data_IF_406771932843
#
_entry.id   IF_406771932843
#
_cell.length_a   1.000
_cell.length_b   1.000
_cell.length_c   1.000
_cell.angle_alpha   90.00
_cell.angle_beta   90.00
_cell.angle_gamma   90.00
#
_symmetry.space_group_name_H-M   'P 1'
#
loop_
_entity.id
_entity.type
_entity.pdbx_description
1 polymer ?
#
# COMPACT_ATOMS: atom_id res chain seq x y z
N UNK A 1 -24.93 29.48 34.97
CA UNK A 1 -23.42 29.44 35.61
C UNK A 1 -22.82 28.23 34.92
N UNK A 2 -21.35 28.52 34.23
CA UNK A 2 -20.63 27.27 33.16
C UNK A 2 -21.01 27.61 31.74
N UNK A 3 -20.88 28.54 31.31
CA UNK A 3 -20.61 28.50 30.13
C UNK A 3 -19.33 29.25 29.75
N UNK A 4 -18.43 28.95 30.46
CA UNK A 4 -17.14 29.54 29.85
C UNK A 4 -16.10 28.44 29.83
N UNK A 5 -15.00 28.15 28.79
CA UNK A 5 -14.12 27.64 28.28
C UNK A 5 -14.01 26.81 27.66
N UNK A 6 -14.35 26.84 26.02
CA UNK A 6 -13.39 27.16 24.87
C UNK A 6 -12.94 27.95 24.05
N UNK A 7 -12.42 28.53 24.42
CA UNK A 7 -12.10 29.72 23.86
C UNK A 7 -10.02 29.50 23.75
N UNK A 8 -9.92 28.29 22.86
CA UNK A 8 -8.42 27.74 22.44
C UNK A 8 -8.19 28.62 20.75
N UNK A 9 -7.27 29.11 20.80
CA UNK A 9 -7.01 30.22 19.77
C UNK A 9 -7.23 29.87 18.44
N UNK A 10 -8.37 29.49 18.13
CA UNK A 10 -8.77 29.46 16.77
C UNK A 10 -8.93 30.28 16.02
N UNK A 11 -7.95 30.67 14.80
CA UNK A 11 -7.86 31.41 13.93
C UNK A 11 -10.21 31.68 12.95
N UNK A 12 -10.27 32.44 12.84
CA UNK A 12 -11.78 32.76 12.30
C UNK A 12 -11.97 32.19 11.48
N UNK A 13 -13.13 31.40 11.01
CA UNK A 13 -13.26 30.49 9.87
C UNK A 13 -13.38 31.90 9.01
N UNK A 14 -12.82 31.32 7.40
CA UNK A 14 -13.20 32.37 6.33
C UNK A 14 -14.25 31.70 5.37
N UNK A 15 -15.48 32.79 5.92
CA UNK A 15 -16.99 32.24 4.72
C UNK A 15 -16.78 33.29 3.79
N UNK A 16 -17.10 32.85 2.19
CA UNK A 16 -17.06 33.89 0.77
C UNK A 16 -18.54 33.80 0.74
N UNK A 17 -18.98 35.36 0.65
CA UNK A 17 -20.63 35.72 -0.11
C UNK A 17 -20.75 35.94 -1.15
N UNK A 18 -21.03 35.36 -1.83
CA UNK A 18 -21.50 35.57 -3.36
C UNK A 18 -23.17 35.83 -3.58
N UNK A 19 -23.21 37.21 -4.29
CA UNK A 19 -24.64 37.50 -4.12
C UNK A 19 -24.60 39.21 -5.33
N UNK A 20 -25.42 39.14 -6.28
CA UNK A 20 -25.83 40.19 -7.05
C UNK A 20 -26.30 41.18 -6.30
N UNK A 21 -26.83 41.49 -5.49
CA UNK A 21 -27.58 41.98 -4.57
C UNK A 21 -27.43 43.13 -3.66
N UNK A 22 -26.30 44.14 -3.69
CA UNK A 22 -25.56 44.67 -2.84
C UNK A 22 -25.90 44.78 -1.35
N UNK A 23 -27.46 45.01 -1.31
CA UNK A 23 -28.25 44.91 0.47
C UNK A 23 -28.02 43.57 0.82
N UNK A 24 -28.53 42.54 0.13
CA UNK A 24 -28.23 41.02 0.36
C UNK A 24 -26.57 41.17 0.84
N UNK A 25 -25.82 41.54 0.21
CA UNK A 25 -24.62 41.22 0.62
C UNK A 25 -23.86 41.67 1.55
N UNK A 26 -24.54 42.87 1.85
CA UNK A 26 -24.24 43.89 2.99
C UNK A 26 -24.39 43.22 4.17
N UNK A 27 -25.61 43.06 4.53
CA UNK A 27 -26.42 42.38 5.56
C UNK A 27 -25.71 40.93 5.92
N UNK A 28 -25.61 40.50 5.01
CA UNK A 28 -24.96 38.93 4.92
C UNK A 28 -23.77 38.87 5.64
N UNK A 29 -22.77 39.98 4.76
CA UNK A 29 -21.36 40.54 5.68
C UNK A 29 -21.38 41.14 6.68
N UNK A 30 -22.12 41.70 7.05
CA UNK A 30 -22.53 42.10 8.67
C UNK A 30 -23.19 41.35 10.00
N UNK A 31 -24.19 39.95 9.22
CA UNK A 31 -24.40 39.35 10.39
C UNK A 31 -23.15 38.52 10.39
N UNK A 32 -22.58 37.97 9.56
CA UNK A 32 -21.76 36.78 9.82
C UNK A 32 -20.02 37.50 10.11
N UNK A 33 -20.08 38.89 10.02
CA UNK A 33 -18.46 39.54 11.01
C UNK A 33 -19.51 39.44 12.51
N UNK A 34 -20.37 39.71 12.73
CA UNK A 34 -21.07 39.79 14.29
C UNK A 34 -21.05 38.62 14.64
N UNK A 35 -20.87 37.54 14.16
CA UNK A 35 -20.45 36.10 14.32
C UNK A 35 -18.90 35.94 14.42
N UNK A 36 -18.45 36.81 14.37
CA UNK A 36 -16.88 36.18 14.87
C UNK A 36 -16.19 36.24 13.17
N UNK A 37 -16.89 35.53 12.73
CA UNK A 37 -16.51 34.90 11.18
C UNK A 37 -15.35 36.13 10.49
N UNK A 38 -14.24 35.63 9.67
CA UNK A 38 -13.77 36.51 8.67
C UNK A 38 -14.66 36.41 7.36
N UNK A 39 -14.87 37.07 6.29
CA UNK A 39 -16.35 37.79 5.32
C UNK A 39 -15.61 37.95 4.18
N UNK A 40 -15.08 37.74 3.08
CA UNK A 40 -14.74 37.56 1.79
C UNK A 40 -16.51 38.16 0.93
N UNK A 41 -16.46 38.65 -0.19
CA UNK A 41 -17.62 39.05 -1.12
C UNK A 41 -17.08 39.04 -2.35
N UNK A 42 -18.19 38.50 -3.12
CA UNK A 42 -18.13 38.75 -4.14
C UNK A 42 -20.06 39.14 -4.93
N UNK A 43 -19.42 39.92 -6.43
CA UNK A 43 -20.52 39.93 -7.06
C UNK A 43 -21.23 39.55 -7.66
N UNK A 44 -20.47 38.67 -8.29
CA UNK A 44 -20.66 37.81 -9.39
C UNK A 44 -19.84 36.35 -9.28
N UNK A 45 -20.50 35.29 -10.21
CA UNK A 45 -19.63 34.18 -9.89
C UNK A 45 -18.45 34.01 -10.46
N UNK A 46 -17.86 34.61 -11.16
CA UNK A 46 -16.34 34.72 -11.54
C UNK A 46 -15.75 35.41 -10.60
N UNK A 47 -16.19 36.36 -10.00
CA UNK A 47 -15.46 37.09 -9.10
C UNK A 47 -15.53 36.05 -7.77
N UNK A 48 -16.19 35.41 -7.66
CA UNK A 48 -16.65 34.67 -6.37
C UNK A 48 -15.52 33.31 -6.44
N UNK A 49 -15.26 32.65 -7.42
CA UNK A 49 -14.73 31.53 -8.48
C UNK A 49 -12.60 31.99 -7.74
N UNK A 50 -12.71 33.15 -8.24
CA UNK A 50 -11.19 33.80 -8.43
C UNK A 50 -10.61 34.06 -6.57
N UNK A 51 -11.83 34.20 -5.64
CA UNK A 51 -11.78 34.89 -4.25
C UNK A 51 -11.69 33.35 -3.51
N UNK A 52 -12.69 32.11 -3.89
CA UNK A 52 -12.55 30.84 -3.37
C UNK A 52 -11.11 30.31 -3.94
N UNK A 53 -10.95 30.55 -4.96
CA UNK A 53 -9.01 29.75 -5.07
C UNK A 53 -8.28 30.45 -4.80
N UNK A 54 -8.36 31.56 -4.06
CA UNK A 54 -6.98 32.97 -3.34
C UNK A 54 -7.39 32.28 -2.18
N UNK A 55 -8.61 32.15 -1.22
CA UNK A 55 -8.61 32.18 0.21
C UNK A 55 -8.71 31.16 0.98
N UNK A 56 -9.01 30.29 0.01
CA UNK A 56 -9.96 28.55 0.19
C UNK A 56 -10.74 28.64 1.85
N UNK A 57 -11.78 29.80 1.32
CA UNK A 57 -13.18 29.67 2.15
C UNK A 57 -13.70 28.23 3.02
N UNK A 58 -13.45 27.86 4.37
CA UNK A 58 -13.80 26.93 4.91
C UNK A 58 -15.93 26.73 4.34
N UNK A 59 -16.07 28.22 4.56
CA UNK A 59 -18.07 27.98 3.64
C UNK A 59 -18.26 29.32 2.53
N UNK A 60 -18.83 28.31 1.66
CA UNK A 60 -19.35 29.55 0.71
C UNK A 60 -20.76 29.33 0.32
N UNK A 61 -21.33 30.82 0.93
CA UNK A 61 -23.00 31.20 0.75
C UNK A 61 -23.21 31.98 -0.58
N UNK A 62 -23.87 31.12 -1.48
CA UNK A 62 -24.03 31.74 -3.02
C UNK A 62 -25.54 31.65 -3.16
N UNK A 63 -25.48 33.01 -3.76
CA UNK A 63 -26.81 33.37 -4.28
C UNK A 63 -27.13 32.43 -5.91
N UNK A 64 -28.43 32.06 -5.87
CA UNK A 64 -28.41 30.68 -7.25
C UNK A 64 -28.62 31.77 -8.40
N UNK A 65 -29.56 32.76 -8.27
CA UNK A 65 -30.05 33.95 -9.49
C UNK A 65 -28.84 34.76 -9.55
N UNK A 66 -27.92 34.50 -10.21
CA UNK A 66 -27.01 35.71 -10.89
C UNK A 66 -26.71 35.81 -11.99
N UNK A 67 -26.30 37.01 -12.62
CA UNK A 67 -26.07 37.58 -14.28
C UNK A 67 -25.34 36.44 -14.70
N UNK A 68 -24.88 36.01 -15.94
CA UNK A 68 -23.78 35.44 -16.88
C UNK A 68 -23.06 34.17 -15.99
N UNK A 69 -22.69 33.71 -14.68
CA UNK A 69 -22.64 32.54 -14.35
C UNK A 69 -23.54 32.85 -12.98
N UNK A 70 -24.72 31.65 -13.04
CA UNK A 70 -25.48 31.35 -11.63
C UNK A 70 -24.64 30.48 -10.55
N UNK A 71 -26.04 30.45 -9.40
CA UNK A 71 -24.87 29.93 -8.16
C UNK A 71 -25.06 28.21 -8.54
N UNK A 72 -25.70 27.81 -9.05
CA UNK A 72 -25.54 26.18 -9.83
C UNK A 72 -24.02 26.05 -10.28
N UNK A 73 -23.56 26.82 -11.31
CA UNK A 73 -22.26 26.49 -12.15
C UNK A 73 -21.11 26.54 -11.39
N UNK A 74 -21.32 27.92 -10.21
CA UNK A 74 -20.48 28.26 -9.39
C UNK A 74 -20.10 27.01 -8.47
N UNK A 75 -21.26 26.40 -7.99
CA UNK A 75 -21.10 25.30 -6.95
C UNK A 75 -20.56 24.15 -7.96
N UNK A 76 -20.92 23.89 -8.87
CA UNK A 76 -20.30 22.55 -10.02
C UNK A 76 -18.85 23.11 -9.94
N UNK A 77 -18.33 24.17 -10.39
CA UNK A 77 -16.73 24.34 -10.64
C UNK A 77 -15.95 24.14 -9.53
N UNK A 78 -16.39 24.60 -8.18
CA UNK A 78 -16.04 24.81 -6.87
C UNK A 78 -16.06 23.04 -6.48
N UNK A 79 -16.64 22.51 -6.94
CA UNK A 79 -17.18 20.98 -6.45
C UNK A 79 -16.16 20.46 -7.06
N UNK A 80 -15.69 19.87 -8.44
CA UNK A 80 -15.02 19.71 -9.01
C UNK A 80 -13.38 20.19 -8.71
N UNK A 81 -13.00 21.25 -8.36
CA UNK A 81 -11.89 21.53 -7.73
C UNK A 81 -11.18 20.85 -6.57
N UNK A 82 -9.96 20.05 -6.82
CA UNK A 82 -9.41 19.26 -5.70
C UNK A 82 -9.51 19.94 -4.36
N UNK A 83 -8.77 21.03 -3.95
CA UNK A 83 -8.88 22.02 -2.68
C UNK A 83 -10.01 22.52 -2.44
N UNK A 84 -10.88 23.10 -3.32
CA UNK A 84 -12.20 23.83 -3.39
C UNK A 84 -13.28 22.97 -2.91
N UNK A 85 -13.48 21.55 -3.44
CA UNK A 85 -14.85 20.62 -3.17
C UNK A 85 -14.73 20.60 -1.76
N UNK A 86 -13.85 20.77 -0.62
CA UNK A 86 -14.49 20.57 0.71
C UNK A 86 -15.04 21.90 1.45
N UNK A 87 -14.94 23.36 0.69
CA UNK A 87 -15.55 24.18 1.41
C UNK A 87 -17.21 23.45 1.18
N UNK A 88 -17.66 24.00 2.52
CA UNK A 88 -19.11 23.60 2.77
C UNK A 88 -20.29 24.68 1.68
N UNK A 89 -21.17 24.48 0.84
CA UNK A 89 -21.35 25.21 -0.19
C UNK A 89 -22.97 25.32 0.23
N UNK A 90 -23.54 26.50 0.56
CA UNK A 90 -24.96 26.67 0.45
C UNK A 90 -25.40 27.76 -0.72
N UNK A 91 -26.50 27.38 -1.10
CA UNK A 91 -27.69 27.81 -2.12
C UNK A 91 -28.30 28.63 -1.05
N UNK A 92 -28.17 29.98 -1.87
CA UNK A 92 -29.51 30.81 -1.33
C UNK A 92 -30.26 30.93 -2.76
N UNK A 93 -31.67 30.62 -1.71
CA UNK A 93 -33.08 30.65 -3.68
C UNK A 93 -34.25 31.08 -3.14
N UNK A 94 -34.75 31.87 -3.89
CA UNK A 94 -35.83 32.81 -3.55
C UNK A 94 -37.34 31.89 -3.71
N UNK A 95 -37.21 30.66 -3.77
CA UNK A 95 -38.19 29.63 -3.89
C UNK A 95 -37.95 28.16 -2.98
N UNK A 96 -38.27 27.81 -2.28
CA UNK A 96 -38.16 26.33 -1.50
C UNK A 96 -39.29 25.11 -2.37
N UNK A 97 -39.23 25.61 -4.00
CA UNK A 97 -39.69 24.22 -4.70
C UNK A 97 -38.73 22.88 -4.55
N UNK A 98 -39.51 21.67 -4.76
CA UNK A 98 -38.76 20.40 -5.13
C UNK A 98 -38.06 20.48 -5.66
N UNK A 99 -38.11 20.80 -6.84
CA UNK A 99 -37.28 20.68 -8.20
C UNK A 99 -36.23 21.45 -8.06
N UNK A 100 -35.89 22.85 -7.53
CA UNK A 100 -34.82 22.88 -7.42
C UNK A 100 -33.70 23.04 -6.33
N UNK A 101 -34.26 22.23 -5.00
CA UNK A 101 -33.39 21.59 -4.39
C UNK A 101 -32.95 20.05 -4.85
N UNK A 102 -33.75 19.67 -6.03
CA UNK A 102 -33.02 18.44 -6.57
C UNK A 102 -31.91 18.77 -7.36
N UNK A 103 -32.21 19.43 -7.89
CA UNK A 103 -31.16 20.54 -9.02
C UNK A 103 -29.52 20.86 -8.35
N UNK A 104 -30.07 21.67 -7.31
CA UNK A 104 -28.63 22.24 -6.27
C UNK A 104 -28.10 20.97 -5.86
N UNK A 105 -28.51 19.80 -5.12
CA UNK A 105 -28.06 18.64 -4.76
C UNK A 105 -26.77 17.90 -5.76
N UNK A 106 -27.81 17.80 -6.97
CA UNK A 106 -26.94 17.29 -8.03
C UNK A 106 -26.02 18.30 -8.49
N UNK A 107 -26.27 19.18 -8.21
CA UNK A 107 -24.69 20.55 -8.84
C UNK A 107 -23.83 20.19 -7.27
N UNK A 108 -23.98 19.18 -6.23
CA UNK A 108 -22.71 19.47 -4.93
C UNK A 108 -23.22 20.02 -4.09
N UNK A 109 -24.18 21.12 -3.93
CA UNK A 109 -24.37 21.92 -2.68
C UNK A 109 -24.51 20.89 -1.56
N UNK A 110 -23.86 21.46 -0.64
CA UNK A 110 -24.76 20.98 0.70
C UNK A 110 -25.60 21.11 1.50
N UNK A 111 -25.91 22.59 1.39
CA UNK A 111 -27.61 22.78 1.84
C UNK A 111 -28.06 24.39 1.25
N UNK A 112 -29.12 24.59 1.54
CA UNK A 112 -29.91 25.40 0.94
C UNK A 112 -30.63 26.46 2.21
N UNK A 113 -30.53 27.57 1.64
CA UNK A 113 -31.01 28.87 2.68
C UNK A 113 -32.28 29.01 1.75
N UNK A 114 -33.83 29.58 1.99
CA UNK A 114 -34.40 29.86 1.57
C UNK A 114 -34.61 31.83 1.79
N UNK A 115 -34.97 32.60 0.59
CA UNK A 115 -35.15 34.11 0.57
C UNK A 115 -36.29 34.37 0.98
N UNK A 116 -36.86 35.11 2.31
CA UNK A 116 -35.86 35.69 2.72
C UNK A 116 -35.14 35.22 4.16
N UNK A 117 -33.98 35.45 4.18
CA UNK A 117 -33.37 34.86 5.12
C UNK A 117 -33.66 34.79 6.70
N UNK A 118 -33.78 34.39 7.18
CA UNK A 118 -33.79 34.04 8.86
C UNK A 118 -32.79 34.15 9.15
N UNK A 119 -32.29 35.00 10.16
CA UNK A 119 -30.54 35.14 11.05
C UNK A 119 -30.70 33.83 12.06
N UNK A 120 -31.59 33.26 12.78
CA UNK A 120 -31.05 32.32 13.05
C UNK A 120 -31.08 30.78 12.89
N UNK A 121 -32.03 30.80 11.02
CA UNK A 121 -31.40 29.53 10.79
C UNK A 121 -30.28 29.80 9.76
N UNK A 122 -29.97 30.95 9.64
CA UNK A 122 -28.57 31.09 8.76
C UNK A 122 -27.44 30.56 9.87
N UNK A 123 -27.38 30.67 10.99
CA UNK A 123 -26.44 30.61 12.15
C UNK A 123 -26.54 29.20 11.98
N UNK A 124 -27.54 28.80 12.18
CA UNK A 124 -27.85 27.13 13.21
C UNK A 124 -26.84 26.42 11.54
N UNK A 125 -27.49 26.70 10.52
CA UNK A 125 -26.59 26.16 9.23
C UNK A 125 -25.12 26.35 8.79
N UNK A 126 -25.24 27.38 9.46
CA UNK A 126 -23.36 27.78 9.37
C UNK A 126 -22.80 27.22 10.28
N UNK A 127 -23.43 26.87 11.31
CA UNK A 127 -22.51 26.14 12.49
C UNK A 127 -22.69 24.56 12.04
N UNK A 128 -23.55 23.76 11.50
CA UNK A 128 -23.25 22.84 11.23
C UNK A 128 -22.51 22.25 10.10
N UNK A 129 -22.24 23.35 8.47
CA UNK A 129 -21.40 22.97 7.67
C UNK A 129 -20.09 23.39 8.27
N UNK A 130 -20.17 24.26 9.29
CA UNK A 130 -18.41 24.91 9.68
C UNK A 130 -17.94 23.47 10.40
N UNK A 131 -18.95 22.77 11.05
CA UNK A 131 -18.72 21.77 12.01
C UNK A 131 -18.58 20.37 11.19
N UNK A 132 -18.77 20.23 10.00
CA UNK A 132 -18.82 19.13 9.23
C UNK A 132 -17.69 19.25 8.80
N UNK A 133 -16.91 21.03 7.72
CA UNK A 133 -16.00 21.40 7.18
C UNK A 133 -14.34 20.71 8.43
N UNK A 134 -14.39 20.81 9.60
CA UNK A 134 -14.18 20.68 10.39
C UNK A 134 -13.58 19.10 10.68
N UNK A 135 -14.31 18.32 10.81
CA UNK A 135 -14.58 16.93 10.81
C UNK A 135 -13.61 16.68 9.45
N UNK A 136 -14.08 16.78 8.48
CA UNK A 136 -13.08 16.73 7.19
C UNK A 136 -11.50 17.27 7.42
N UNK A 137 -11.88 17.86 7.94
CA UNK A 137 -10.34 18.82 7.98
C UNK A 137 -9.34 17.98 8.66
N UNK A 138 -9.83 17.29 10.17
CA UNK A 138 -9.51 16.32 11.11
C UNK A 138 -9.26 15.13 10.77
N UNK A 139 -9.94 14.63 9.63
CA UNK A 139 -10.30 13.28 9.42
C UNK A 139 -8.61 13.26 8.10
N UNK A 140 -8.81 14.22 7.49
CA UNK A 140 -7.73 14.09 6.47
C UNK A 140 -6.14 14.48 6.79
N UNK A 141 -6.40 14.99 8.12
CA UNK A 141 -4.45 15.48 9.11
C UNK A 141 -4.83 14.23 9.63
N UNK A 142 -5.61 13.42 10.32
CA UNK A 142 -5.30 11.97 10.46
C UNK A 142 -5.00 10.72 9.67
N UNK A 143 -5.75 10.57 8.41
CA UNK A 143 -5.39 10.01 6.85
C UNK A 143 -3.96 10.35 7.13
N UNK A 144 -3.36 11.37 6.88
CA UNK A 144 -2.00 12.22 6.40
C UNK A 144 -0.71 11.44 7.62
N UNK A 145 -1.39 11.78 8.66
CA UNK A 145 -0.56 11.28 9.95
C UNK A 145 -0.45 9.49 9.60
N UNK A 146 -1.39 9.07 9.84
CA UNK A 146 -1.29 7.27 10.03
C UNK A 146 -0.46 6.69 8.32
N UNK A 147 -0.36 7.60 7.09
CA UNK A 147 0.00 7.27 6.13
C UNK A 147 1.65 7.77 6.41
N UNK A 148 1.88 8.78 6.96
CA UNK A 148 3.48 8.80 7.34
C UNK A 148 3.74 7.92 8.18
N UNK A 149 3.38 7.51 9.14
CA UNK A 149 3.40 6.36 10.18
C UNK A 149 4.18 4.98 9.52
N UNK A 150 2.95 4.50 9.00
CA UNK A 150 3.12 3.57 7.85
C UNK A 150 4.28 3.05 6.85
N UNK A 151 4.45 4.47 6.33
CA UNK A 151 5.94 5.10 5.28
C UNK A 151 6.86 5.00 6.24
N UNK A 152 7.21 5.38 7.55
CA UNK A 152 7.94 5.02 8.72
C UNK A 152 8.30 3.51 9.02
N UNK A 153 7.53 3.06 9.40
CA UNK A 153 7.55 1.27 9.28
C UNK A 153 7.81 0.35 8.47
N UNK A 154 7.42 0.97 7.04
CA UNK A 154 7.54 0.25 6.05
C UNK A 154 9.46 0.41 5.56
N UNK A 155 9.81 1.61 5.68
CA UNK A 155 11.04 1.87 5.35
C UNK A 155 12.45 0.81 6.75
N UNK A 156 11.60 0.98 7.60
CA UNK A 156 12.14 0.26 8.57
C UNK A 156 12.21 -1.10 8.09
N UNK A 157 10.89 -1.84 7.84
CA UNK A 157 10.89 -3.50 7.13
C UNK A 157 12.08 -3.70 5.76
N UNK A 158 12.10 -2.86 4.89
CA UNK A 158 12.67 -2.81 3.90
C UNK A 158 14.42 -2.73 4.24
N UNK A 159 14.46 -1.83 4.93
CA UNK A 159 16.03 -1.47 5.76
C UNK A 159 16.38 -2.89 6.76
N UNK A 160 15.41 -3.95 6.97
CA UNK A 160 15.82 -5.28 7.25
C UNK A 160 16.40 -6.25 5.96
N UNK A 161 16.10 -6.03 5.08
CA UNK A 161 16.33 -6.98 3.62
C UNK A 161 18.03 -6.90 3.52
N UNK A 162 18.39 -7.81 3.12
CA UNK A 162 19.84 -8.21 2.97
C UNK A 162 20.13 -7.04 1.89
N UNK A 163 21.37 -6.61 1.53
CA UNK A 163 22.08 -5.78 1.14
C UNK A 163 22.19 -7.22 -0.72
N UNK A 164 22.20 -6.55 -1.43
CA UNK A 164 22.84 -7.32 -2.70
C UNK A 164 24.06 -7.84 -2.45
N UNK A 165 24.31 -8.87 -3.05
CA UNK A 165 25.85 -9.20 -2.86
C UNK A 165 26.41 -9.81 -4.47
N UNK A 166 28.12 -9.36 -4.38
CA UNK A 166 28.24 -9.78 -5.53
C UNK A 166 29.20 -11.07 -5.71
N UNK A 167 29.46 -11.63 -5.14
CA UNK A 167 30.72 -12.83 -4.84
C UNK A 167 30.45 -13.53 -3.09
N UNK A 168 30.61 -14.37 -2.56
CA UNK A 168 30.87 -15.66 -4.17
C UNK A 168 29.97 -15.76 -4.62
N UNK A 169 28.89 -15.98 -4.88
CA UNK A 169 27.55 -16.09 -5.95
C UNK A 169 26.57 -14.41 -5.31
N UNK A 170 26.35 -14.26 -6.79
CA UNK A 170 25.90 -12.84 -7.26
C UNK A 170 24.52 -13.18 -6.63
N UNK A 171 23.78 -12.29 -6.29
CA UNK A 171 22.79 -12.06 -5.48
C UNK A 171 22.40 -10.77 -5.52
N UNK A 172 20.75 -11.20 -6.30
CA UNK A 172 19.87 -9.96 -6.42
C UNK A 172 18.49 -9.94 -6.02
N UNK A 173 17.70 -8.94 -6.10
CA UNK A 173 16.03 -9.12 -5.86
C UNK A 173 15.47 -8.13 -6.48
N UNK A 174 14.31 -8.43 -6.41
CA UNK A 174 13.05 -7.28 -6.51
C UNK A 174 11.98 -7.15 -5.74
N UNK A 175 12.25 -6.52 -4.45
CA UNK A 175 10.64 -6.18 -3.73
C UNK A 175 9.35 -5.29 -3.95
N UNK A 176 8.13 -5.50 -4.39
CA UNK A 176 7.49 -5.10 -4.04
C UNK A 176 6.03 -5.11 -3.50
N UNK A 177 5.88 -4.41 -1.88
CA UNK A 177 4.73 -4.23 -1.58
C UNK A 177 3.60 -4.35 -1.87
N UNK A 178 2.24 -5.18 -1.95
CA UNK A 178 1.31 -4.79 -1.86
C UNK A 178 0.19 -3.68 -1.38
N UNK A 179 0.74 -3.17 -0.40
CA UNK A 179 0.49 -2.19 0.61
C UNK A 179 1.66 -1.55 0.57
N UNK A 180 1.72 -0.34 1.81
CA UNK A 180 2.85 0.12 2.48
C UNK A 180 3.80 -0.88 3.24
N UNK A 181 2.99 -1.91 3.97
CA UNK A 181 4.02 -3.26 4.44
C UNK A 181 2.73 -4.73 3.73
N UNK A 182 4.06 -5.36 3.49
CA UNK A 182 3.88 -6.93 3.11
C UNK A 182 3.95 -7.78 4.10
N UNK A 183 3.76 -9.31 3.77
CA UNK A 183 3.86 -10.08 4.25
C UNK A 183 5.17 -10.66 4.36
N UNK A 184 5.42 -10.78 2.70
CA UNK A 184 6.71 -11.29 2.17
C UNK A 184 7.81 -10.81 3.16
N UNK A 185 8.72 -11.81 2.97
CA UNK A 185 10.13 -11.63 3.68
C UNK A 185 11.09 -12.56 3.16
N UNK A 186 12.59 -12.16 2.93
CA UNK A 186 13.77 -13.16 2.80
C UNK A 186 14.82 -12.42 3.36
N UNK A 187 15.84 -13.65 2.56
CA UNK A 187 17.16 -13.79 3.26
C UNK A 187 17.78 -14.23 3.10
N UNK A 188 19.63 -14.07 2.88
CA UNK A 188 20.29 -14.98 2.76
C UNK A 188 21.78 -14.19 3.56
N UNK A 189 22.65 -15.27 3.81
CA UNK A 189 23.57 -15.38 4.62
C UNK A 189 24.39 -16.61 4.68
N UNK A 190 25.64 -16.43 4.75
CA UNK A 190 27.25 -17.36 4.75
C UNK A 190 27.22 -18.10 6.44
N UNK A 191 26.92 -19.31 6.49
CA UNK A 191 27.97 -19.63 7.46
C UNK A 191 29.58 -20.05 6.98
N UNK A 192 30.24 -19.33 7.82
CA UNK A 192 31.47 -19.43 7.49
C UNK A 192 31.83 -19.40 5.48
N UNK A 193 32.76 -19.30 5.42
CA UNK A 193 33.12 -19.37 4.02
C UNK A 193 32.40 -20.42 2.57
N UNK A 194 31.43 -21.48 3.41
CA UNK A 194 31.20 -22.93 2.96
C UNK A 194 29.81 -22.61 2.69
N UNK A 195 28.84 -22.01 3.44
CA UNK A 195 27.67 -22.58 3.88
C UNK A 195 26.40 -21.19 3.15
N UNK A 196 25.75 -20.88 2.12
CA UNK A 196 24.80 -20.12 2.06
C UNK A 196 23.48 -20.89 2.49
N UNK A 197 23.00 -20.02 3.68
CA UNK A 197 21.32 -20.74 3.61
C UNK A 197 20.93 -18.95 2.91
N UNK A 198 19.64 -19.38 2.32
CA UNK A 198 18.89 -18.26 1.66
C UNK A 198 17.34 -19.01 2.13
N UNK A 199 16.45 -18.05 2.20
CA UNK A 199 15.02 -18.31 2.20
C UNK A 199 14.14 -16.65 1.92
N UNK A 200 12.79 -17.22 1.54
CA UNK A 200 11.69 -16.66 1.27
C UNK A 200 10.85 -17.15 2.47
N UNK A 201 10.02 -15.97 2.52
CA UNK A 201 8.38 -16.74 3.45
C UNK A 201 7.28 -15.35 2.72
N UNK A 202 5.93 -15.66 3.11
CA UNK A 202 5.18 -14.86 2.89
C UNK A 202 4.25 -15.35 3.88
N UNK A 203 3.63 -14.56 4.65
CA UNK A 203 2.95 -14.37 5.75
C UNK A 203 1.13 -14.32 5.20
N UNK A 204 0.31 -15.12 5.81
CA UNK A 204 -1.33 -15.15 4.99
C UNK A 204 -1.41 -13.52 5.51
N UNK A 205 -2.21 -12.87 4.40
CA UNK A 205 -3.04 -11.78 4.79
C UNK A 205 -1.70 -10.37 4.34
N UNK A 206 -2.18 -9.34 4.52
CA UNK A 206 -1.05 -8.08 4.09
C UNK A 206 -1.44 -7.20 5.49
N UNK A 207 -0.64 -6.26 5.16
CA UNK A 207 -0.35 -4.71 6.17
C UNK A 207 0.69 -5.43 7.23
N UNK A 208 0.15 -4.46 8.10
CA UNK A 208 0.85 -4.65 9.47
C UNK A 208 0.54 -6.16 10.11
N UNK A 209 -0.28 -6.75 10.16
CA UNK A 209 -0.52 -8.12 11.10
C UNK A 209 -0.02 -9.30 10.03
N UNK A 210 0.63 -8.79 8.67
CA UNK A 210 1.46 -9.86 8.58
C UNK A 210 3.12 -9.28 7.98
N UNK A 211 3.41 -8.07 8.49
CA UNK A 211 4.54 -8.00 8.04
C UNK A 211 5.25 -8.17 9.87
N UNK A 212 4.47 -7.79 10.90
CA UNK A 212 4.93 -8.51 12.73
C UNK A 212 5.31 -9.72 12.34
N UNK A 213 4.91 -10.59 12.32
CA UNK A 213 5.29 -11.73 12.47
C UNK A 213 6.35 -12.41 11.01
N UNK A 214 6.23 -11.85 9.89
CA UNK A 214 7.56 -11.77 9.05
C UNK A 214 8.66 -11.47 9.54
N UNK A 215 9.15 -10.38 9.94
CA UNK A 215 10.11 -9.89 11.12
C UNK A 215 10.48 -10.26 12.27
N UNK A 216 9.40 -11.37 12.53
CA UNK A 216 9.60 -12.09 14.13
C UNK A 216 10.56 -13.17 13.09
N UNK A 217 10.70 -13.76 11.91
CA UNK A 217 10.89 -15.15 12.03
C UNK A 217 12.15 -14.57 11.56
N UNK A 218 12.40 -13.63 10.61
CA UNK A 218 13.30 -13.11 10.02
C UNK A 218 14.46 -12.78 11.11
N UNK A 219 14.25 -12.26 12.50
CA UNK A 219 15.14 -11.85 13.72
C UNK A 219 15.22 -12.94 13.91
N UNK A 220 14.36 -14.12 14.58
CA UNK A 220 14.80 -15.45 15.08
C UNK A 220 15.99 -16.45 13.85
N UNK A 221 15.74 -16.42 13.26
CA UNK A 221 17.07 -16.84 12.10
C UNK A 221 18.06 -16.35 12.21
N UNK A 222 18.26 -14.82 12.30
CA UNK A 222 19.37 -14.10 12.12
C UNK A 222 19.69 -14.37 13.55
N UNK A 223 19.24 -13.94 14.87
CA UNK A 223 19.56 -14.06 16.26
C UNK A 223 20.51 -15.31 16.63
N UNK A 224 19.91 -16.10 16.05
CA UNK A 224 20.46 -17.82 16.31
C UNK A 224 21.69 -18.10 15.56
N UNK A 225 21.96 -17.35 14.69
CA UNK A 225 23.25 -17.55 13.64
C UNK A 225 24.80 -16.41 14.33
N UNK A 226 24.79 -15.51 15.44
CA UNK A 226 25.24 -14.93 15.83
C UNK A 226 26.01 -15.35 17.38
N UNK A 227 24.78 -16.47 17.97
CA UNK A 227 25.60 -17.12 18.91
C UNK A 227 25.62 -18.71 18.76
N UNK A 228 26.99 -19.20 17.91
CA UNK A 228 27.34 -20.15 17.58
C UNK A 228 27.83 -21.20 18.88
N UNK A 229 27.29 -21.15 19.69
CA UNK A 229 27.48 -21.55 21.32
C UNK A 229 26.75 -22.40 21.82
N UNK A 230 25.68 -22.29 21.48
CA UNK A 230 24.06 -23.03 22.39
C UNK A 230 23.24 -23.58 21.29
N UNK A 231 23.07 -24.62 20.87
CA UNK A 231 23.05 -25.70 20.28
C UNK A 231 21.36 -25.54 19.80
N UNK A 232 20.74 -24.80 19.56
CA UNK A 232 19.11 -24.77 19.53
C UNK A 232 18.51 -25.02 17.96
N UNK A 233 19.36 -24.41 17.22
CA UNK A 233 19.12 -24.35 15.77
C UNK A 233 20.15 -24.74 14.96
N UNK A 234 20.18 -25.88 14.24
CA UNK A 234 21.09 -26.71 12.90
C UNK A 234 20.71 -26.00 11.56
N UNK A 235 20.96 -25.12 11.21
CA UNK A 235 20.83 -24.30 9.90
C UNK A 235 20.66 -25.35 8.77
N UNK A 236 21.88 -25.65 8.87
CA UNK A 236 21.99 -26.82 7.71
C UNK A 236 21.78 -27.98 7.24
N UNK A 237 20.17 -27.97 8.64
CA UNK A 237 19.23 -29.40 7.76
C UNK A 237 18.03 -28.03 8.11
N UNK A 238 17.99 -28.17 6.31
CA UNK A 238 16.04 -27.10 6.48
C UNK A 238 14.76 -27.85 6.85
N UNK A 239 14.68 -29.39 7.21
CA UNK A 239 13.62 -29.93 7.65
C UNK A 239 13.44 -29.33 8.88
N UNK A 240 14.55 -29.75 9.67
CA UNK A 240 15.23 -29.37 11.28
C UNK A 240 14.36 -28.06 11.72
N UNK A 241 14.71 -26.86 10.19
CA UNK A 241 14.19 -25.88 10.77
C UNK A 241 12.86 -25.18 10.63
N UNK A 242 12.36 -25.79 9.90
CA UNK A 242 10.62 -25.76 9.41
C UNK A 242 9.82 -26.30 10.37
N UNK A 243 10.81 -27.37 11.32
CA UNK A 243 10.29 -28.39 12.56
C UNK A 243 10.40 -27.33 13.40
N UNK A 244 11.38 -26.66 13.89
CA UNK A 244 11.32 -25.71 14.92
C UNK A 244 10.69 -24.54 14.51
N UNK A 245 10.69 -23.82 13.80
CA UNK A 245 9.99 -22.54 13.17
C UNK A 245 8.27 -23.58 13.55
N UNK A 246 7.36 -23.65 13.18
CA UNK A 246 6.90 -24.44 12.87
C UNK A 246 5.86 -24.92 14.51
N UNK A 247 7.06 -25.09 15.47
CA UNK A 247 6.38 -25.56 16.87
C UNK A 247 7.01 -24.14 17.80
N UNK A 248 8.02 -22.98 16.78
CA UNK A 248 7.71 -21.75 17.72
C UNK A 248 6.28 -20.84 17.22
N UNK A 249 5.92 -20.92 16.06
CA UNK A 249 5.00 -19.96 15.32
C UNK A 249 3.65 -20.90 15.35
N UNK A 250 2.56 -21.22 15.90
CA UNK A 250 1.61 -22.00 16.05
C UNK A 250 0.41 -20.64 15.75
N UNK A 251 -0.67 -20.91 14.84
CA UNK A 251 -1.67 -20.21 14.45
C UNK A 251 -2.44 -19.71 15.97
N UNK A 252 -2.59 -20.36 16.98
CA UNK A 252 -3.49 -20.42 18.03
C UNK A 252 -2.64 -19.06 19.03
N UNK A 253 -1.21 -19.04 18.79
CA UNK A 253 -0.64 -18.04 19.57
C UNK A 253 -0.37 -16.69 18.81
N UNK A 254 -0.51 -16.70 17.37
CA UNK A 254 0.00 -15.92 16.34
C UNK A 254 -1.31 -15.25 15.64
N UNK A 255 -2.82 -15.04 16.52
CA UNK A 255 -4.09 -14.33 16.14
C UNK A 255 -4.17 -14.67 14.75
N UNK A 256 -4.05 -16.44 14.46
CA UNK A 256 -4.48 -16.53 13.40
C UNK A 256 -3.74 -17.05 11.37
N UNK A 257 -2.57 -15.84 11.85
CA UNK A 257 -1.64 -16.18 11.22
C UNK A 257 -0.79 -17.33 10.84
N UNK A 258 -0.65 -17.57 9.98
CA UNK A 258 0.22 -18.74 9.63
C UNK A 258 1.10 -17.93 8.17
N UNK A 259 2.34 -18.99 7.82
CA UNK A 259 3.18 -18.48 6.74
C UNK A 259 3.38 -19.53 6.48
N UNK A 260 3.97 -19.20 4.77
CA UNK A 260 4.78 -20.46 3.84
C UNK A 260 6.13 -20.29 3.90
N UNK A 261 6.78 -21.16 3.79
CA UNK A 261 8.77 -20.81 3.87
C UNK A 261 8.82 -21.81 2.61
N UNK A 262 10.00 -21.29 1.58
CA UNK A 262 10.70 -21.93 1.19
C UNK A 262 12.43 -22.02 1.86
N UNK A 263 13.19 -22.92 2.35
CA UNK A 263 14.35 -22.56 2.98
C UNK A 263 15.50 -23.60 2.29
N UNK A 264 16.46 -22.89 1.74
CA UNK A 264 17.64 -24.02 1.25
C UNK A 264 19.21 -23.47 1.89
N UNK A 265 19.95 -24.33 2.03
CA UNK A 265 21.26 -24.09 2.25
C UNK A 265 22.15 -25.14 0.77
N UNK A 266 23.06 -24.10 0.48
CA UNK A 266 24.01 -24.37 -0.46
C UNK A 266 25.61 -24.54 -0.30
N UNK A 267 25.85 -25.56 -0.27
CA UNK A 267 27.33 -26.57 0.27
C UNK A 267 28.21 -25.59 -0.71
N UNK A 268 29.40 -24.58 -0.99
CA UNK A 268 30.09 -24.14 -1.57
C UNK A 268 31.20 -25.13 -2.50
N UNK A 269 31.17 -26.34 -1.20
CA UNK A 269 32.77 -27.15 -1.54
C UNK A 269 32.03 -28.44 -1.96
N UNK A 270 30.87 -29.01 -1.82
CA UNK A 270 30.46 -30.17 -2.73
C UNK A 270 29.41 -29.57 -3.91
N UNK A 271 28.69 -28.23 -4.08
CA UNK A 271 27.77 -27.74 -4.74
C UNK A 271 26.67 -28.43 -4.76
N UNK A 272 26.48 -28.53 -3.62
CA UNK A 272 24.98 -29.32 -3.22
C UNK A 272 24.02 -28.25 -2.75
N UNK A 273 22.54 -28.13 -3.25
CA UNK A 273 22.05 -26.91 -2.29
C UNK A 273 20.64 -28.27 -1.77
N UNK A 274 20.86 -28.33 -0.08
CA UNK A 274 19.51 -28.84 0.55
C UNK A 274 18.61 -28.21 0.48
N UNK A 275 16.95 -28.61 0.87
CA UNK A 275 16.53 -27.81 0.61
C UNK A 275 14.93 -27.90 1.36
N UNK A 276 14.07 -27.41 1.92
CA UNK A 276 12.68 -27.75 2.62
C UNK A 276 11.82 -26.93 1.98
N UNK A 277 10.14 -27.30 2.30
CA UNK A 277 9.37 -26.28 1.67
C UNK A 277 8.49 -26.25 2.68
N UNK A 278 7.81 -25.91 3.46
CA UNK A 278 6.38 -25.47 3.97
C UNK A 278 5.30 -24.56 3.57
N UNK A 279 4.74 -25.14 2.62
CA UNK A 279 3.68 -24.64 2.12
C UNK A 279 4.27 -23.64 0.98
N UNK A 280 5.33 -23.18 0.36
CA UNK A 280 5.72 -22.13 -0.12
C UNK A 280 5.50 -22.44 -1.79
N UNK A 281 5.53 -21.75 -2.75
CA UNK A 281 5.54 -21.82 -4.40
C UNK A 281 7.30 -22.66 -4.45
N UNK A 282 7.48 -23.19 -5.47
CA UNK A 282 8.87 -24.10 -5.67
C UNK A 282 9.72 -22.82 -6.36
N UNK A 283 10.95 -22.86 -5.42
CA UNK A 283 11.75 -22.42 -6.43
C UNK A 283 12.41 -23.17 -7.59
N UNK A 284 12.68 -22.26 -8.46
CA UNK A 284 13.45 -22.34 -10.42
C UNK A 284 15.17 -22.30 -9.86
N UNK A 285 15.57 -23.54 -10.20
CA UNK A 285 17.06 -24.02 -10.91
C UNK A 285 16.94 -23.97 -11.96
N UNK A 286 17.56 -22.78 -12.69
CA UNK A 286 18.07 -23.19 -14.45
C UNK A 286 19.37 -23.31 -14.22
N UNK A 287 19.32 -24.25 -15.02
CA UNK A 287 20.60 -25.00 -15.96
C UNK A 287 20.91 -24.48 -16.97
N UNK A 288 22.65 -24.23 -17.72
CA UNK A 288 22.32 -24.57 -18.65
C UNK A 288 23.14 -25.41 -19.49
N UNK A 289 22.46 -25.94 -20.70
CA UNK A 289 22.31 -27.32 -21.25
C UNK A 289 23.31 -26.96 -22.67
N UNK A 290 23.41 -27.79 -23.51
CA UNK A 290 24.07 -27.53 -25.06
C UNK A 290 23.05 -27.14 -25.91
N UNK A 291 22.01 -26.88 -25.84
CA UNK A 291 20.86 -26.56 -26.51
C UNK A 291 19.45 -25.58 -25.49
N UNK A 292 20.30 -24.83 -24.71
CA UNK A 292 19.79 -23.89 -24.19
C UNK A 292 19.60 -24.14 -22.39
N UNK A 293 18.66 -23.54 -22.05
CA UNK A 293 18.58 -23.42 -20.40
C UNK A 293 17.39 -25.12 -20.09
N UNK A 294 17.45 -25.86 -18.55
CA UNK A 294 16.62 -26.46 -18.57
C UNK A 294 15.91 -25.66 -16.96
N UNK A 295 14.99 -25.93 -16.78
CA UNK A 295 14.61 -25.37 -15.27
C UNK A 295 13.86 -26.28 -14.86
N UNK A 296 14.28 -26.61 -13.96
CA UNK A 296 14.00 -27.65 -12.16
C UNK A 296 12.85 -27.00 -11.17
N UNK A 297 12.06 -27.58 -10.91
CA UNK A 297 11.39 -26.93 -10.26
C UNK A 297 11.56 -27.68 -8.71
N UNK A 298 12.07 -26.99 -7.39
CA UNK A 298 12.16 -27.20 -5.92
C UNK A 298 11.51 -27.29 -5.47
N UNK A 299 11.20 -28.33 -5.48
CA UNK A 299 9.68 -28.31 -3.91
C UNK A 299 9.81 -29.91 -3.41
N UNK A 300 9.60 -29.91 -2.19
CA UNK A 300 9.37 -30.78 -1.29
C UNK A 300 7.84 -31.11 -0.48
N UNK A 301 7.45 -32.01 0.08
CA UNK A 301 5.53 -31.94 0.37
C UNK A 301 5.98 -31.20 1.77
N UNK A 302 5.34 -30.30 1.96
CA UNK A 302 5.22 -29.51 3.44
C UNK A 302 3.60 -28.43 3.21
N UNK A 303 3.45 -28.73 4.64
CA UNK A 303 2.12 -27.35 4.61
C UNK A 303 2.61 -25.72 5.18
N UNK A 304 1.76 -25.06 5.38
CA UNK A 304 2.18 -23.93 5.75
C UNK A 304 2.86 -23.97 7.48
N UNK A 305 3.54 -23.52 7.57
CA UNK A 305 4.30 -23.23 8.88
C UNK A 305 2.70 -22.67 9.94
N UNK A 306 2.72 -23.28 11.28
CA UNK A 306 1.75 -23.06 12.23
C UNK A 306 0.31 -23.46 11.90
N UNK A 307 -0.22 -23.89 11.09
CA UNK A 307 -1.47 -24.49 10.62
C UNK A 307 -1.80 -25.69 11.42
N UNK A 308 -0.66 -26.38 11.53
CA UNK A 308 -0.60 -27.77 12.73
C UNK A 308 0.30 -28.10 13.37
N UNK A 309 0.48 -28.15 14.84
CA UNK A 309 1.20 -28.46 15.58
C UNK A 309 1.55 -30.43 15.20
N UNK A 310 3.57 -30.38 15.59
CA UNK A 310 3.51 -31.90 15.36
C UNK A 310 3.62 -32.36 14.09
N UNK A 311 4.31 -31.26 12.99
CA UNK A 311 4.79 -31.55 11.88
C UNK A 311 5.77 -32.23 11.47
N UNK A 312 6.22 -33.00 10.52
CA UNK A 312 7.24 -33.36 10.08
C UNK A 312 7.87 -32.94 8.33
N UNK A 313 8.77 -32.27 8.88
CA UNK A 313 8.94 -31.75 7.28
C UNK A 313 10.06 -32.55 6.55
N UNK A 314 10.02 -32.68 5.46
CA UNK A 314 11.32 -33.17 4.26
C UNK A 314 11.97 -32.33 3.77
N UNK A 315 13.39 -32.85 2.94
CA UNK A 315 14.09 -32.11 2.66
C UNK A 315 14.56 -33.31 1.24
N UNK A 316 15.15 -32.53 0.30
CA UNK A 316 15.55 -32.70 -0.81
C UNK A 316 16.82 -32.37 -1.10
N UNK A 317 18.09 -32.68 -1.84
CA UNK A 317 19.05 -32.28 -2.25
C UNK A 317 19.16 -32.31 -3.83
N UNK A 318 19.84 -31.71 -4.25
CA UNK A 318 20.54 -31.59 -5.68
C UNK A 318 21.35 -30.95 -5.53
N UNK A 319 22.53 -31.41 -6.97
CA UNK A 319 23.79 -30.80 -7.15
C UNK A 319 23.05 -29.62 -8.16
N UNK A 320 24.21 -28.54 -7.96
CA UNK A 320 23.73 -27.15 -8.81
C UNK A 320 24.96 -27.04 -9.53
N UNK A 321 24.36 -27.39 -10.83
CA UNK A 321 26.01 -27.20 -12.10
C UNK A 321 26.59 -25.71 -12.36
N UNK A 322 28.15 -25.52 -12.59
CA UNK A 322 28.72 -24.50 -12.95
C UNK A 322 27.09 -23.36 -13.43
N UNK A 323 28.17 -21.98 -13.63
CA UNK A 323 26.67 -21.06 -13.75
C UNK A 323 25.22 -21.05 -13.97
N UNK A 324 24.88 -22.26 -12.87
CA UNK A 324 23.51 -21.89 -12.26
C UNK A 324 22.76 -21.43 -11.97
N UNK A 325 21.38 -20.84 -12.35
CA UNK A 325 20.83 -19.33 -11.77
C UNK A 325 19.44 -20.18 -10.97
N UNK A 326 19.60 -20.05 -9.70
CA UNK A 326 18.07 -20.51 -8.38
C UNK A 326 17.38 -18.71 -8.39
N UNK A 327 15.83 -19.26 -8.59
CA UNK A 327 15.03 -17.91 -8.35
C UNK A 327 14.41 -18.65 -7.42
N UNK A 328 14.16 -17.31 -6.06
CA UNK A 328 13.46 -17.79 -5.48
C UNK A 328 12.01 -16.39 -5.54
N UNK A 329 10.77 -16.99 -5.12
CA UNK A 329 10.16 -16.30 -5.59
C UNK A 329 8.21 -16.20 -4.63
N UNK A 330 7.78 -15.05 -4.23
CA UNK A 330 6.62 -15.02 -3.74
C UNK A 330 5.41 -15.23 -4.92
N UNK A 331 4.10 -16.29 -4.76
CA UNK A 331 3.09 -15.89 -5.54
C UNK A 331 2.10 -15.07 -6.31
N UNK A 332 2.95 -13.90 -5.16
CA UNK A 332 2.22 -12.28 -6.28
C UNK A 332 3.17 -11.75 -7.92
N UNK A 333 4.35 -12.86 -8.11
CA UNK A 333 5.12 -12.40 -9.26
C UNK A 333 4.40 -13.27 -10.52
N UNK A 334 3.38 -14.46 -9.99
CA UNK A 334 2.86 -14.87 -11.18
C UNK A 334 1.06 -15.11 -11.33
N UNK A 335 0.69 -14.98 -10.13
CA UNK A 335 -1.00 -14.89 -9.28
C UNK A 335 -1.45 -14.15 -9.50
N UNK A 336 -1.42 -13.34 -10.69
CA UNK A 336 -2.13 -11.87 -11.18
C UNK A 336 -3.19 -12.13 -12.77
N UNK A 337 -4.00 -11.32 -12.84
CA UNK A 337 -4.86 -11.74 -13.85
C UNK A 337 -4.52 -10.71 -15.12
N UNK A 338 -4.68 -11.18 -15.64
CA UNK A 338 -4.06 -10.57 -17.47
C UNK A 338 -5.27 -9.92 -18.17
N UNK A 339 -4.91 -9.02 -18.82
CA UNK A 339 -5.91 -8.08 -19.95
C UNK A 339 -7.07 -9.20 -20.39
N UNK A 340 -6.89 -10.68 -20.01
CA UNK A 340 -8.53 -11.52 -20.84
C UNK A 340 -8.58 -12.37 -19.69
N UNK A 341 -9.03 -11.83 -18.37
CA UNK A 341 -9.36 -12.25 -17.27
C UNK A 341 -9.22 -13.74 -16.71
N UNK A 342 -7.24 -14.14 -17.01
CA UNK A 342 -7.05 -15.39 -16.90
C UNK A 342 -5.95 -15.17 -15.77
N UNK A 343 -5.23 -16.00 -14.90
CA UNK A 343 -4.45 -15.91 -14.32
C UNK A 343 -3.18 -16.33 -14.93
N UNK A 344 -2.02 -15.78 -14.87
CA UNK A 344 -0.83 -15.90 -15.51
C UNK A 344 -0.36 -17.17 -15.52
N UNK A 345 -0.11 -17.24 -14.56
CA UNK A 345 0.36 -18.39 -13.92
C UNK A 345 1.32 -18.95 -13.64
N UNK A 346 2.24 -19.86 -12.81
CA UNK A 346 3.88 -20.17 -12.53
C UNK A 346 4.53 -20.69 -14.34
N UNK A 347 3.55 -21.62 -14.50
CA UNK A 347 4.14 -21.84 -16.07
C UNK A 347 4.44 -20.71 -17.14
N UNK A 348 4.21 -19.69 -17.09
CA UNK A 348 4.19 -18.87 -17.96
C UNK A 348 5.52 -17.70 -17.53
N UNK A 349 5.53 -17.94 -16.07
CA UNK A 349 6.80 -17.30 -15.41
C UNK A 349 7.91 -17.79 -15.70
N UNK A 350 7.63 -19.45 -15.63
CA UNK A 350 8.82 -20.37 -16.03
C UNK A 350 9.11 -20.05 -17.53
N UNK A 351 8.48 -20.18 -18.36
CA UNK A 351 8.94 -19.96 -19.86
C UNK A 351 9.47 -18.15 -20.37
N UNK A 352 9.02 -17.29 -19.53
CA UNK A 352 9.28 -15.79 -19.42
C UNK A 352 10.96 -16.36 -19.25
N UNK A 353 11.13 -16.59 -17.95
CA UNK A 353 12.72 -16.92 -17.50
C UNK A 353 13.28 -17.87 -18.33
N UNK A 354 13.06 -18.80 -18.93
CA UNK A 354 13.62 -19.68 -20.05
C UNK A 354 14.16 -18.60 -21.21
N UNK A 355 13.16 -18.37 -22.14
CA UNK A 355 13.00 -17.14 -22.85
C UNK A 355 14.76 -16.29 -22.57
N UNK A 356 14.09 -15.62 -21.17
CA UNK A 356 15.07 -14.62 -20.85
C UNK A 356 16.57 -14.76 -20.93
N UNK A 357 16.93 -15.88 -20.23
CA UNK A 357 18.38 -16.94 -20.32
C UNK A 357 18.64 -16.91 -21.46
N UNK A 358 18.32 -17.42 -22.84
CA UNK A 358 18.58 -17.50 -23.98
C UNK A 358 19.49 -15.99 -24.77
N UNK A 359 18.95 -15.31 -23.70
CA UNK A 359 19.16 -13.93 -24.31
C UNK A 359 20.44 -13.35 -23.46
N UNK A 360 20.31 -13.48 -22.48
CA UNK A 360 21.28 -13.00 -21.21
C UNK A 360 21.50 -14.51 -20.00
N UNK A 361 22.74 -14.89 -19.37
CA UNK A 361 22.57 -15.97 -18.81
C UNK A 361 21.92 -15.60 -17.52
N UNK A 362 22.49 -14.37 -17.06
CA UNK A 362 21.58 -13.42 -16.00
C UNK A 362 20.96 -12.35 -15.97
N UNK A 363 20.07 -12.99 -16.59
CA UNK A 363 18.82 -11.38 -17.18
C UNK A 363 18.88 -10.52 -16.10
N UNK A 364 18.88 -9.01 -16.67
CA UNK A 364 18.42 -8.30 -15.10
C UNK A 364 16.81 -8.30 -15.12
N UNK A 365 16.80 -8.32 -13.41
CA UNK A 365 15.62 -8.57 -12.63
C UNK A 365 14.59 -7.22 -13.38
N UNK A 366 14.70 -5.76 -13.41
CA UNK A 366 14.02 -4.87 -14.01
C UNK A 366 13.11 -5.06 -15.02
N UNK A 367 14.10 -6.08 -15.80
CA UNK A 367 13.55 -6.54 -17.51
C UNK A 367 12.77 -7.48 -17.01
N UNK A 368 12.81 -8.52 -16.65
CA UNK A 368 11.81 -9.96 -16.27
C UNK A 368 10.27 -9.39 -15.58
N UNK A 369 10.32 -8.24 -14.55
CA UNK A 369 9.63 -7.70 -14.05
C UNK A 369 9.09 -7.07 -15.25
N UNK A 370 9.38 -5.89 -15.48
CA UNK A 370 8.89 -5.06 -16.80
C UNK A 370 8.04 -6.02 -17.91
N UNK A 371 8.60 -7.16 -18.35
CA UNK A 371 7.65 -8.04 -19.21
C UNK A 371 6.66 -8.59 -18.45
N UNK A 372 6.81 -9.33 -17.40
CA UNK A 372 6.30 -9.81 -16.75
C UNK A 372 4.75 -9.25 -16.24
N UNK A 373 5.07 -7.94 -16.40
CA UNK A 373 3.88 -6.63 -15.60
C UNK A 373 3.52 -6.24 -17.17
N UNK A 374 3.38 -6.77 -18.29
CA UNK A 374 3.19 -5.90 -19.22
C UNK A 374 2.28 -7.17 -19.99
N UNK A 375 1.73 -8.21 -19.03
CA UNK A 375 0.60 -9.28 -19.63
C UNK A 375 0.01 -9.11 -18.67
N UNK A 376 -0.32 -7.91 -17.33
CA UNK A 376 -0.89 -8.05 -16.45
C UNK A 376 -2.26 -6.92 -16.67
N UNK A 377 -3.15 -6.71 -16.32
CA UNK A 377 -4.48 -5.90 -16.49
C UNK A 377 -4.43 -4.93 -15.72
N UNK A 378 -5.02 -3.96 -16.09
CA UNK A 378 -4.70 -2.53 -15.16
C UNK A 378 -5.05 -3.10 -13.48
N UNK A 379 -4.07 -2.37 -13.00
CA UNK A 379 -3.53 -2.79 -11.01
C UNK A 379 -3.75 -3.94 -10.63
N UNK A 380 -3.56 -5.29 -11.91
CA UNK A 380 -3.69 -6.18 -11.17
C UNK A 380 -2.08 -6.59 -10.94
N UNK A 381 -1.07 -6.56 -11.12
CA UNK A 381 0.18 -6.69 -10.87
C UNK A 381 0.36 -5.57 -9.55
N UNK A 382 0.69 -6.35 -8.30
CA UNK A 382 1.25 -5.82 -7.24
C UNK A 382 0.10 -5.90 -6.31
N UNK A 383 -1.28 -6.32 -7.21
CA UNK A 383 -2.13 -6.37 -5.49
C UNK A 383 -2.10 -7.68 -4.65
N UNK A 384 -0.88 -8.48 -4.65
CA UNK A 384 -0.26 -9.12 -3.94
C UNK A 384 1.52 -8.96 -3.86
N UNK A 385 2.25 -9.03 -2.68
CA UNK A 385 3.58 -8.85 -2.27
C UNK A 385 4.14 -9.38 -3.39
N UNK A 386 5.45 -9.09 -4.08
CA UNK A 386 5.97 -9.30 -5.28
C UNK A 386 7.40 -9.39 -4.55
N UNK A 387 7.63 -11.02 -4.23
CA UNK A 387 9.08 -11.13 -4.20
C UNK A 387 9.97 -12.09 -5.30
N UNK A 388 10.94 -11.59 -5.70
CA UNK A 388 11.65 -12.33 -6.34
C UNK A 388 13.42 -12.21 -5.90
N UNK A 389 14.41 -13.17 -5.56
CA UNK A 389 15.45 -13.17 -5.39
C UNK A 389 15.86 -13.76 -6.48
N UNK A 390 16.90 -13.69 -7.07
CA UNK A 390 18.13 -14.29 -7.91
C UNK A 390 19.34 -14.52 -7.89
N UNK A 391 19.64 -16.20 -7.70
CA UNK A 391 21.45 -16.08 -6.91
C UNK A 391 22.02 -16.48 -8.32
N UNK A 392 22.98 -16.31 -8.26
CA UNK A 392 23.80 -16.58 -9.97
C UNK A 392 24.83 -17.63 -9.04
N UNK A 393 25.15 -18.69 -9.56
CA UNK A 393 26.17 -19.36 -9.18
C UNK A 393 27.42 -19.19 -9.91
N UNK A 394 28.58 -19.06 -9.23
CA UNK A 394 30.05 -19.21 -10.26
C UNK A 394 29.93 -20.05 -11.35
N UNK A 395 30.71 -20.06 -12.11
CA UNK A 395 31.19 -20.81 -13.15
C UNK A 395 32.05 -21.17 -12.26
N UNK A 396 32.90 -22.61 -12.60
CA UNK A 396 34.03 -23.49 -12.19
C UNK A 396 34.89 -22.75 -11.85
#
# INVERSE_FOLDING_TARGET
>A
MQAEAMSGDRQPYRILVIDDDPTSRLLLRKTLKDLGYQVSVASHGREGIAIATAEKPALIICDWMMPELDGLEVCRQIKQDQELSRSFFVLLTAKGELEDRIQGLDAGADEFLSKPIDPNELRARIQAGLRLYQLNQDLLKQKQLLEAELHEAADYVRSLLPAPQETPCKINYYFLPSSQLGGDCFDFFWIGDRYLVLYILDVSGHGLGAALPSVSVLNLLRSTTREQTSGTFDYLHPAQVLEALNNGFQMTDQHEKYFTIWYGVYDRQTRQLTYASGGHPPALLLTPEADGWRATLLKTPGIPIGMFADIAFSQATIEVPPSAVLYLFSDGIYEFETTDNRVWGLEAFRKLLMVAHTQDPVPALPQLIAQGQSHAAPDAFGSDDVSLVQVAFPSA
#
